data_IF_864935235477
#
_entry.id   IF_864935235477
#
_cell.length_a   1.000
_cell.length_b   1.000
_cell.length_c   1.000
_cell.angle_alpha   90.00
_cell.angle_beta   90.00
_cell.angle_gamma   90.00
#
_symmetry.space_group_name_H-M   'P 1'
#
loop_
_entity.id
_entity.type
_entity.pdbx_description
1 polymer ?
#
# COMPACT_ATOMS: atom_id res chain seq x y z
N UNK A 1 7.86 -13.79 -3.23
CA UNK A 1 6.13 -13.76 -2.98
C UNK A 1 5.49 -12.73 -3.02
N UNK A 2 3.86 -12.73 -3.98
CA UNK A 2 3.45 -11.14 -4.18
C UNK A 2 2.38 -10.96 -2.98
N UNK A 3 1.81 -10.05 -2.44
CA UNK A 3 0.78 -9.61 -1.32
C UNK A 3 -0.40 -9.71 -2.25
N UNK A 4 -1.05 -10.80 -1.75
CA UNK A 4 -2.49 -10.94 -2.46
C UNK A 4 -3.75 -10.31 -1.67
N UNK A 5 -4.50 -9.59 -1.92
CA UNK A 5 -5.60 -8.90 -1.44
C UNK A 5 -6.08 -10.14 -0.95
N UNK A 6 -7.01 -10.43 0.44
CA UNK A 6 -7.86 -11.52 1.09
C UNK A 6 -9.20 -10.80 1.39
N UNK A 7 -10.14 -11.21 0.59
CA UNK A 7 -11.18 -10.71 1.08
C UNK A 7 -11.88 -9.27 -0.05
N UNK A 8 -13.44 -9.05 0.03
CA UNK A 8 -13.89 -8.12 -0.73
C UNK A 8 -13.85 -6.82 -0.23
N UNK A 9 -13.07 -6.49 0.89
CA UNK A 9 -12.71 -4.93 1.00
C UNK A 9 -11.22 -4.32 1.05
N UNK A 10 -10.58 -5.93 0.63
CA UNK A 10 -8.81 -5.86 0.23
C UNK A 10 -8.43 -5.45 -1.13
N UNK A 11 -7.68 -4.19 -1.24
CA UNK A 11 -7.28 -4.42 -2.76
C UNK A 11 -5.28 -3.97 -3.02
N UNK A 12 -5.01 -4.03 -4.34
CA UNK A 12 -3.66 -4.30 -4.68
C UNK A 12 -3.35 -2.43 -4.83
N UNK A 13 -2.87 -1.97 -3.96
CA UNK A 13 -2.57 -0.59 -4.35
C UNK A 13 -0.94 -0.17 -4.81
N UNK A 14 -0.28 -1.31 -5.18
CA UNK A 14 0.66 -1.28 -5.49
C UNK A 14 1.29 -2.06 -6.80
N UNK A 15 1.82 -2.25 -7.82
CA UNK A 15 2.37 -3.17 -8.68
C UNK A 15 3.87 -3.27 -9.05
N UNK A 16 4.53 -4.40 -8.84
CA UNK A 16 6.28 -4.20 -9.29
C UNK A 16 6.43 -3.85 -10.75
N UNK A 17 7.24 -3.27 -11.53
CA UNK A 17 6.97 -2.96 -12.82
C UNK A 17 7.56 -3.73 -13.60
N UNK A 18 7.90 -4.77 -13.35
CA UNK A 18 8.93 -6.01 -13.98
C UNK A 18 7.90 -6.71 -14.53
N UNK A 19 7.12 -7.39 -12.77
CA UNK A 19 6.02 -8.88 -13.14
C UNK A 19 4.40 -9.04 -12.97
N UNK A 20 4.42 -7.35 -12.53
CA UNK A 20 2.68 -7.18 -12.22
C UNK A 20 2.12 -7.74 -10.98
N UNK A 21 2.94 -8.17 -10.02
CA UNK A 21 2.63 -9.14 -8.88
C UNK A 21 2.68 -7.79 -7.88
N UNK A 22 1.56 -7.61 -6.87
CA UNK A 22 0.92 -6.99 -6.03
C UNK A 22 1.75 -6.34 -4.92
N UNK A 23 2.81 -5.42 -4.97
CA UNK A 23 4.09 -4.49 -4.01
C UNK A 23 3.15 -4.11 -2.68
N UNK A 24 1.84 -4.32 -3.25
CA UNK A 24 0.87 -3.60 -1.70
C UNK A 24 -0.38 -3.95 -1.58
N UNK A 25 -0.92 -4.23 -0.79
CA UNK A 25 -2.76 -4.45 -0.34
C UNK A 25 -2.75 -3.21 0.75
N UNK A 26 -3.81 -2.67 0.12
CA UNK A 26 -4.92 -1.86 1.20
C UNK A 26 -6.19 -3.06 1.60
N UNK A 27 -6.54 -2.55 2.66
CA UNK A 27 -7.68 -3.21 3.51
C UNK A 27 -8.79 -2.02 3.59
N UNK A 28 -10.02 -2.10 3.73
CA UNK A 28 -10.81 -0.73 3.94
C UNK A 28 -12.17 -1.54 4.49
N UNK A 29 -12.15 -1.51 6.10
CA UNK A 29 -13.15 -2.67 6.02
C UNK A 29 -13.70 -1.51 7.49
N UNK A 30 -14.26 -2.48 8.53
CA UNK A 30 -14.27 -1.97 9.54
C UNK A 30 -13.07 -1.24 10.50
N UNK A 31 -11.94 -1.55 9.74
CA UNK A 31 -10.62 -0.55 10.17
C UNK A 31 -9.97 -0.64 8.75
N UNK A 32 -8.58 -0.03 9.14
CA UNK A 32 -7.97 0.64 7.82
C UNK A 32 -6.19 -0.25 7.90
N UNK A 33 -6.07 -0.95 6.98
CA UNK A 33 -4.75 -1.07 6.87
C UNK A 33 -3.61 -1.69 5.51
N UNK A 34 -2.79 -1.04 5.77
CA UNK A 34 -1.70 -0.92 4.40
C UNK A 34 -1.02 -1.89 4.72
N UNK A 35 -0.61 -2.90 3.97
CA UNK A 35 0.82 -3.69 3.76
C UNK A 35 1.88 -3.52 2.74
N UNK A 36 2.66 -3.46 2.40
CA UNK A 36 4.13 -3.02 1.83
C UNK A 36 4.60 -4.55 1.63
N UNK A 37 4.89 -4.64 0.49
CA UNK A 37 5.99 -6.25 0.10
C UNK A 37 7.34 -5.39 -0.29
N UNK A 38 7.16 -4.01 0.42
CA UNK A 38 9.01 -3.89 0.27
C UNK A 38 9.20 -3.11 1.56
N UNK A 39 10.38 -2.53 1.63
CA UNK A 39 11.02 -1.65 2.46
C UNK A 39 10.66 0.10 2.11
N UNK A 40 10.20 0.78 3.08
CA UNK A 40 10.18 2.35 2.55
C UNK A 40 11.31 2.94 1.98
N UNK A 41 12.62 2.06 2.48
CA UNK A 41 14.27 2.65 1.95
C UNK A 41 14.13 2.41 0.68
N UNK A 42 13.53 1.79 0.29
CA UNK A 42 13.68 1.00 -1.87
C UNK A 42 13.40 2.56 -2.04
N UNK A 43 12.45 3.23 -1.85
CA UNK A 43 12.10 4.31 -2.38
C UNK A 43 13.83 5.64 -2.39
N UNK A 44 14.09 6.38 -3.33
CA UNK A 44 15.62 7.03 -3.75
C UNK A 44 15.39 8.39 -2.84
N UNK A 45 14.34 8.72 -2.63
CA UNK A 45 14.21 10.21 -2.18
C UNK A 45 13.43 9.73 -1.06
N UNK A 46 13.74 11.56 -0.17
CA UNK A 46 12.91 11.63 0.96
C UNK A 46 11.64 11.78 0.71
N UNK A 47 11.27 12.97 -1.01
CA UNK A 47 9.68 13.29 -1.60
C UNK A 47 8.99 12.39 -1.53
N UNK A 48 10.09 11.12 -2.26
CA UNK A 48 9.25 9.82 -2.85
C UNK A 48 8.59 9.24 -0.88
N UNK A 49 9.23 8.72 -0.31
CA UNK A 49 8.74 8.44 1.04
C UNK A 49 7.76 9.27 1.67
N UNK A 50 8.21 10.53 1.72
CA UNK A 50 7.02 11.39 2.64
C UNK A 50 5.77 11.31 1.94
N UNK A 51 5.67 11.07 0.40
CA UNK A 51 4.81 11.05 -0.59
C UNK A 51 3.96 10.06 0.36
N UNK A 52 4.54 8.81 0.18
CA UNK A 52 3.79 7.28 0.26
C UNK A 52 3.41 7.57 1.84
N UNK A 53 4.06 7.67 2.39
CA UNK A 53 3.37 7.75 4.28
C UNK A 53 2.36 9.12 4.15
N UNK A 54 1.85 10.13 3.67
CA UNK A 54 1.33 10.93 3.45
C UNK A 54 -0.02 10.29 2.79
N UNK A 55 0.33 9.65 1.94
CA UNK A 55 -1.16 8.98 0.91
C UNK A 55 -1.35 7.50 2.49
N UNK A 56 -0.97 7.36 2.94
CA UNK A 56 -1.17 6.16 4.15
C UNK A 56 -1.71 6.61 5.06
N UNK A 57 -1.30 7.79 5.46
CA UNK A 57 -2.09 8.75 6.38
C UNK A 57 -3.60 9.41 6.21
N UNK A 58 -3.36 9.53 4.73
CA UNK A 58 -4.86 9.72 4.12
C UNK A 58 -5.75 9.30 4.46
N UNK A 59 -5.44 7.88 3.36
CA UNK A 59 -6.19 6.73 4.08
C UNK A 59 -6.74 6.46 5.25
N UNK A 60 -5.77 6.25 5.99
CA UNK A 60 -6.49 5.74 7.21
C UNK A 60 -7.16 7.46 8.07
N UNK A 61 -7.27 8.14 7.15
CA UNK A 61 -7.96 9.21 8.08
C UNK A 61 -9.39 9.23 7.50
N UNK A 62 -9.93 8.77 6.00
CA UNK A 62 -10.76 8.97 5.41
C UNK A 62 -11.70 8.74 6.38
N UNK A 63 -13.35 8.82 6.70
CA UNK A 63 -14.16 8.56 7.44
C UNK A 63 -14.86 7.26 6.16
N UNK A 64 -15.89 6.49 6.87
CA UNK A 64 -16.65 5.77 6.26
C UNK A 64 -17.76 6.52 5.05
#
# INVERSE_FOLDING_TARGET
SALEPAGPEAYTIFRYRDNRLSAGVAYRGNYRVVTLGFPLETLETEEQQARLVKECLDFFKTDK
#
